data_IF_743750837879
#
_entry.id   IF_743750837879
#
_cell.length_a   1.000
_cell.length_b   1.000
_cell.length_c   1.000
_cell.angle_alpha   90.00
_cell.angle_beta   90.00
_cell.angle_gamma   90.00
#
_symmetry.space_group_name_H-M   'P 1'
#
loop_
_entity.id
_entity.type
_entity.pdbx_description
1 polymer ?
#
# COMPACT_ATOMS: atom_id res chain seq x y z
N UNK A 1 -19.74 26.85 -28.39
CA UNK A 1 -20.47 26.50 -28.92
C UNK A 1 -21.71 26.38 -27.91
N UNK A 2 -22.89 27.13 -28.01
CA UNK A 2 -23.67 26.14 -26.74
C UNK A 2 -24.66 25.30 -27.83
N UNK A 3 -24.66 24.13 -27.10
CA UNK A 3 -25.73 23.23 -27.50
C UNK A 3 -26.90 23.38 -26.78
N UNK A 4 -28.16 23.48 -27.65
CA UNK A 4 -29.27 23.44 -26.86
C UNK A 4 -29.82 22.35 -26.78
N UNK A 5 -30.59 21.70 -25.67
CA UNK A 5 -31.95 20.59 -24.98
C UNK A 5 -32.15 21.96 -23.75
N UNK A 6 -33.70 21.07 -23.93
CA UNK A 6 -34.74 22.37 -23.33
C UNK A 6 -34.55 22.27 -21.79
N UNK A 7 -34.04 23.34 -21.40
CA UNK A 7 -34.28 24.05 -20.20
C UNK A 7 -32.97 24.64 -19.37
N UNK A 8 -31.97 23.89 -19.78
CA UNK A 8 -30.71 24.33 -19.01
C UNK A 8 -29.22 24.39 -20.06
N UNK A 9 -28.92 25.40 -19.82
CA UNK A 9 -27.95 26.45 -20.47
C UNK A 9 -26.89 25.40 -20.04
N UNK A 10 -26.48 24.39 -20.27
CA UNK A 10 -24.96 23.89 -20.07
C UNK A 10 -23.75 24.77 -19.92
N UNK A 11 -23.36 25.61 -19.19
CA UNK A 11 -22.56 25.93 -19.32
C UNK A 11 -20.88 25.15 -19.35
N UNK A 12 -20.60 24.85 -20.34
CA UNK A 12 -19.39 24.36 -21.18
C UNK A 12 -18.21 24.94 -20.64
N UNK A 13 -17.76 26.05 -20.34
CA UNK A 13 -16.57 27.15 -19.33
C UNK A 13 -16.46 26.29 -18.56
N UNK A 14 -18.06 26.39 -17.87
CA UNK A 14 -17.52 26.04 -15.95
C UNK A 14 -16.98 24.48 -16.08
N UNK A 15 -17.44 23.65 -17.26
CA UNK A 15 -16.88 22.58 -17.15
C UNK A 15 -15.55 22.32 -17.46
N UNK A 16 -14.84 22.85 -18.50
CA UNK A 16 -13.74 23.28 -18.92
C UNK A 16 -12.70 24.22 -17.64
N UNK A 17 -13.06 24.77 -16.76
CA UNK A 17 -12.70 25.26 -15.93
C UNK A 17 -12.20 24.29 -14.64
N UNK A 18 -13.30 23.88 -14.60
CA UNK A 18 -13.36 22.32 -13.38
C UNK A 18 -12.16 21.08 -13.95
N UNK A 19 -12.48 21.06 -15.32
CA UNK A 19 -10.89 20.07 -15.79
C UNK A 19 -9.88 20.61 -15.93
N UNK A 20 -9.26 21.48 -15.69
CA UNK A 20 -8.13 22.70 -15.60
C UNK A 20 -8.02 22.64 -14.75
N UNK A 21 -8.36 22.23 -13.70
CA UNK A 21 -7.85 22.21 -11.80
C UNK A 21 -7.28 21.07 -11.78
N UNK A 22 -6.16 21.20 -10.52
CA UNK A 22 -5.55 20.12 -10.18
C UNK A 22 -6.31 18.73 -9.86
N UNK A 23 -6.30 17.43 -10.24
CA UNK A 23 -7.29 16.79 -10.11
C UNK A 23 -6.65 15.46 -9.31
N UNK A 24 -7.85 15.10 -8.61
CA UNK A 24 -6.96 13.54 -8.05
C UNK A 24 -6.43 12.67 -9.08
N UNK A 25 -5.36 11.72 -8.25
CA UNK A 25 -5.20 11.30 -9.40
C UNK A 25 -5.73 9.49 -9.61
N UNK A 26 -6.93 9.29 -9.29
CA UNK A 26 -7.82 8.49 -10.21
C UNK A 26 -9.19 9.03 -9.16
N UNK A 27 -9.96 8.94 -9.75
CA UNK A 27 -11.63 8.83 -9.48
C UNK A 27 -11.41 8.56 -7.69
N UNK A 28 -12.09 8.67 -6.70
CA UNK A 28 -12.32 8.35 -5.40
C UNK A 28 -11.08 8.36 -4.82
N UNK A 29 -10.02 8.91 -5.19
CA UNK A 29 -8.72 9.27 -3.73
C UNK A 29 -8.76 10.29 -2.67
N UNK A 30 -9.95 11.00 -2.59
CA UNK A 30 -10.63 11.84 -1.77
C UNK A 30 -11.03 10.69 -0.56
N UNK A 31 -11.59 9.64 -0.88
CA UNK A 31 -12.71 8.87 0.12
C UNK A 31 -11.90 7.37 -0.05
N UNK A 32 -10.83 7.33 -0.17
CA UNK A 32 -9.78 6.29 0.39
C UNK A 32 -8.89 6.35 1.46
N UNK A 33 -9.06 4.90 1.72
CA UNK A 33 -8.44 5.23 2.79
C UNK A 33 -6.80 5.00 2.58
N UNK A 34 -5.95 6.03 2.80
CA UNK A 34 -4.54 6.10 2.33
C UNK A 34 -3.61 5.81 3.33
N UNK A 35 -2.94 4.74 3.09
CA UNK A 35 -1.76 4.39 3.82
C UNK A 35 -0.52 4.87 3.22
N UNK A 36 0.82 4.77 4.03
CA UNK A 36 1.94 5.17 3.61
C UNK A 36 3.01 4.54 4.16
N UNK A 37 4.06 3.95 3.59
CA UNK A 37 4.94 2.46 4.40
C UNK A 37 6.25 2.76 3.89
N UNK A 38 7.47 2.39 4.44
CA UNK A 38 8.58 2.59 4.29
C UNK A 38 9.35 1.29 3.84
N UNK A 39 9.60 1.05 2.90
CA UNK A 39 10.67 -0.23 2.51
C UNK A 39 12.41 0.20 3.16
N UNK A 40 12.81 -0.20 4.34
CA UNK A 40 13.44 -0.01 4.98
C UNK A 40 15.15 -0.79 4.48
N UNK A 41 15.77 0.23 4.18
CA UNK A 41 17.22 -0.51 3.55
C UNK A 41 18.15 -0.50 4.70
N UNK A 42 18.64 -1.16 5.09
CA UNK A 42 19.66 -1.49 6.30
C UNK A 42 21.01 -2.58 6.05
N UNK A 43 22.15 -2.40 6.63
CA UNK A 43 23.36 -2.86 6.82
C UNK A 43 23.35 -4.23 7.58
N UNK A 44 23.83 -5.31 7.22
CA UNK A 44 23.80 -6.56 8.12
C UNK A 44 25.31 -6.88 8.11
N UNK A 45 26.20 -7.01 8.30
CA UNK A 45 27.40 -8.03 8.24
C UNK A 45 27.55 -7.45 6.95
N UNK A 46 28.21 -6.09 6.38
CA UNK A 46 27.92 -5.84 5.27
C UNK A 46 27.28 -5.65 4.08
N UNK A 47 26.46 -6.30 4.19
CA UNK A 47 25.54 -6.42 3.30
C UNK A 47 23.81 -6.13 3.02
N UNK A 48 23.41 -5.24 2.17
CA UNK A 48 21.84 -5.07 2.35
C UNK A 48 21.12 -5.73 2.36
N UNK A 49 20.21 -5.44 3.59
CA UNK A 49 19.11 -6.27 3.87
C UNK A 49 17.37 -5.00 3.38
N UNK A 50 16.61 -5.82 3.22
CA UNK A 50 15.15 -5.23 3.36
C UNK A 50 14.93 -5.45 5.14
N UNK A 51 14.39 -4.69 6.29
CA UNK A 51 14.09 -4.99 7.40
C UNK A 51 12.17 -4.86 7.37
N UNK A 52 11.73 -5.72 8.06
CA UNK A 52 10.33 -6.43 8.16
C UNK A 52 10.39 -6.56 9.62
N UNK A 53 8.68 -5.99 9.80
CA UNK A 53 8.31 -6.00 11.31
C UNK A 53 7.31 -7.34 11.09
N UNK A 54 7.11 -8.01 12.75
CA UNK A 54 5.82 -9.10 12.78
C UNK A 54 5.10 -8.26 13.76
N UNK A 55 4.02 -8.28 13.06
CA UNK A 55 3.00 -7.12 13.80
C UNK A 55 2.06 -8.13 15.13
N UNK A 56 2.23 -7.55 16.00
CA UNK A 56 1.71 -8.13 17.63
C UNK A 56 0.77 -9.02 17.49
N UNK A 57 0.62 -10.15 18.06
CA UNK A 57 -0.52 -11.07 17.79
C UNK A 57 -1.60 -10.22 18.75
N UNK A 58 -1.80 -9.56 19.44
CA UNK A 58 -2.45 -8.68 20.26
C UNK A 58 -3.88 -7.69 19.51
N UNK A 59 -3.04 -7.59 18.03
CA UNK A 59 -3.47 -6.44 17.23
C UNK A 59 -5.01 -6.89 16.69
N UNK A 60 -6.00 -6.16 16.59
CA UNK A 60 -7.10 -6.21 15.92
C UNK A 60 -7.35 -6.78 14.56
N UNK A 61 -6.22 -6.20 13.69
CA UNK A 61 -5.77 -6.46 12.23
C UNK A 61 -4.98 -7.23 12.14
N UNK A 62 -4.82 -8.25 11.61
CA UNK A 62 -3.85 -8.83 11.15
C UNK A 62 -2.71 -8.99 11.70
N UNK A 63 -3.29 -10.26 12.93
CA UNK A 63 -1.84 -10.25 13.88
C UNK A 63 -1.47 -11.25 13.53
N UNK A 64 0.57 -11.15 13.59
CA UNK A 64 1.22 -12.12 13.62
C UNK A 64 1.89 -11.63 11.84
N UNK A 65 1.06 -11.60 10.87
CA UNK A 65 1.30 -11.00 9.87
C UNK A 65 2.81 -10.43 9.17
N UNK A 66 3.51 -10.50 8.26
CA UNK A 66 4.88 -9.15 8.01
C UNK A 66 4.29 -8.36 7.36
N UNK A 67 4.98 -7.40 7.71
CA UNK A 67 5.03 -6.16 6.87
C UNK A 67 6.22 -5.24 6.94
N UNK A 68 5.77 -4.30 6.33
CA UNK A 68 7.10 -3.12 6.25
C UNK A 68 6.04 -2.36 7.42
N UNK A 69 7.12 -1.48 7.55
CA UNK A 69 6.78 -0.51 9.25
C UNK A 69 5.98 1.06 7.80
N UNK A 70 5.47 1.12 8.99
CA UNK A 70 4.23 2.42 8.12
C UNK A 70 2.48 2.13 8.30
N UNK A 71 1.42 2.83 8.37
CA UNK A 71 0.38 2.66 8.84
C UNK A 71 -0.12 4.21 7.94
N UNK A 72 -1.39 4.06 8.53
CA UNK A 72 -2.41 5.38 7.69
C UNK A 72 -2.37 6.58 8.14
N UNK A 73 -2.41 7.27 6.79
CA UNK A 73 -1.92 8.51 6.61
C UNK A 73 -2.81 9.49 7.62
N UNK A 74 -2.82 10.18 8.69
CA UNK A 74 -3.54 10.95 9.65
C UNK A 74 -3.51 11.95 9.13
N UNK A 75 -4.65 13.20 9.41
CA UNK A 75 -5.14 14.43 9.07
C UNK A 75 -3.71 15.48 9.43
N UNK A 76 -3.10 15.01 10.33
CA UNK A 76 -2.03 15.77 11.24
C UNK A 76 -0.82 15.71 9.77
N UNK A 77 -0.47 14.44 9.15
CA UNK A 77 0.78 14.14 8.47
C UNK A 77 0.79 15.09 7.03
N UNK A 78 1.53 16.48 6.80
CA UNK A 78 1.66 17.40 5.66
C UNK A 78 1.78 16.27 4.10
N UNK A 79 2.62 15.19 4.41
CA UNK A 79 2.72 14.34 3.20
C UNK A 79 2.61 13.05 3.30
N UNK A 80 2.35 11.83 2.85
CA UNK A 80 2.50 10.93 2.44
C UNK A 80 4.01 10.07 3.20
N UNK A 81 4.73 10.71 2.49
CA UNK A 81 6.10 10.88 3.59
C UNK A 81 6.41 10.43 4.87
N UNK A 82 5.82 12.23 5.58
CA UNK A 82 5.78 12.31 6.66
C UNK A 82 5.15 11.23 7.46
N UNK A 83 3.97 10.15 7.36
CA UNK A 83 3.01 9.03 7.55
C UNK A 83 4.30 7.99 7.72
N UNK A 84 4.50 8.00 6.89
CA UNK A 84 5.57 6.65 6.79
C UNK A 84 6.62 6.72 7.72
N UNK A 85 7.05 7.71 7.48
CA UNK A 85 8.75 8.48 8.95
C UNK A 85 7.96 8.56 10.02
N UNK A 86 6.69 9.14 10.71
CA UNK A 86 6.38 8.62 11.75
C UNK A 86 5.78 7.47 12.88
N UNK A 87 5.19 6.53 11.36
CA UNK A 87 4.67 5.19 11.84
C UNK A 87 6.33 4.69 11.96
N UNK A 88 7.21 4.49 11.17
CA UNK A 88 8.24 3.68 11.25
C UNK A 88 8.64 4.29 12.39
N UNK A 89 9.14 5.36 13.12
CA UNK A 89 9.34 5.80 14.37
C UNK A 89 8.27 5.25 15.81
N UNK A 90 7.09 5.49 15.38
CA UNK A 90 6.37 4.91 16.40
C UNK A 90 6.57 3.64 16.85
N UNK A 91 6.56 2.76 15.52
CA UNK A 91 6.48 0.86 15.19
C UNK A 91 8.00 0.49 15.72
N UNK A 92 8.91 1.42 15.17
CA UNK A 92 10.50 0.54 15.38
C UNK A 92 11.34 1.43 16.21
N UNK A 93 10.96 2.52 16.85
CA UNK A 93 11.75 3.66 17.72
C UNK A 93 13.25 4.38 16.97
N UNK A 94 12.56 4.19 15.35
CA UNK A 94 14.03 4.78 14.59
C UNK A 94 13.74 6.48 14.65
N UNK A 95 14.85 6.51 14.72
CA UNK A 95 15.05 8.57 14.64
C UNK A 95 14.80 8.66 13.42
N UNK A 96 13.54 9.88 13.14
CA UNK A 96 13.64 10.21 11.75
C UNK A 96 14.53 11.04 11.27
N UNK A 97 15.49 11.31 11.73
CA UNK A 97 17.11 11.80 11.34
C UNK A 97 18.15 10.85 10.55
N UNK A 98 17.76 9.80 11.64
CA UNK A 98 18.59 8.07 10.58
C UNK A 98 17.95 7.92 9.27
N UNK A 99 16.82 7.94 8.93
CA UNK A 99 16.27 7.34 8.19
C UNK A 99 16.14 8.59 6.93
N UNK A 100 16.88 8.00 5.54
CA UNK A 100 17.65 8.85 4.60
C UNK A 100 17.02 8.25 3.27
N UNK A 101 15.99 8.69 2.40
CA UNK A 101 14.87 8.63 1.56
C UNK A 101 15.98 8.48 0.20
N UNK A 102 15.55 7.47 -0.18
CA UNK A 102 16.14 7.18 -2.04
C UNK A 102 15.31 7.89 -3.01
N UNK A 103 13.95 7.03 -2.54
CA UNK A 103 12.52 7.87 -3.42
C UNK A 103 11.23 6.54 -2.81
N UNK A 104 10.68 7.64 -3.82
CA UNK A 104 9.35 6.95 -3.69
C UNK A 104 8.50 6.28 -5.00
N UNK A 105 8.09 4.97 -4.85
CA UNK A 105 7.14 3.96 -5.67
C UNK A 105 6.22 4.70 -6.22
N UNK A 106 5.80 3.98 -7.34
CA UNK A 106 4.45 4.38 -7.63
C UNK A 106 3.37 3.92 -7.06
N UNK A 107 2.45 4.85 -6.35
CA UNK A 107 1.32 4.78 -5.96
C UNK A 107 0.58 3.20 -5.71
N UNK A 108 0.13 2.03 -4.81
CA UNK A 108 -0.02 0.51 -5.01
C UNK A 108 -1.63 0.87 -4.88
N UNK A 109 -2.57 0.78 -5.54
CA UNK A 109 -3.72 0.58 -5.25
C UNK A 109 -4.53 -0.74 -5.78
N UNK A 110 -4.67 -1.11 -4.83
CA UNK A 110 -5.28 -3.01 -4.54
C UNK A 110 -6.77 -2.50 -5.04
N UNK A 111 -7.31 -1.30 -4.24
CA UNK A 111 -8.53 -1.40 -4.42
C UNK A 111 -9.03 0.01 -4.65
N UNK A 112 -10.27 0.67 -5.27
CA UNK A 112 -10.43 2.20 -5.63
C UNK A 112 -10.29 2.82 -3.93
N UNK A 113 -10.60 1.85 -2.96
CA UNK A 113 -11.07 2.61 -1.28
C UNK A 113 -9.70 2.22 -0.53
N UNK A 114 -8.88 1.94 -1.56
CA UNK A 114 -7.14 1.38 -0.89
C UNK A 114 -6.03 1.62 -1.15
N UNK A 115 -5.24 3.17 -1.14
CA UNK A 115 -3.87 3.64 -1.52
C UNK A 115 -3.20 3.15 -0.45
N UNK A 116 -2.05 2.49 -1.01
CA UNK A 116 -0.43 2.67 -0.28
C UNK A 116 0.20 3.66 -1.16
N UNK A 117 1.00 4.42 -0.60
CA UNK A 117 2.24 5.12 -1.21
C UNK A 117 3.61 4.76 -0.35
N UNK A 118 4.53 3.71 -1.14
CA UNK A 118 5.53 3.05 -0.98
C UNK A 118 6.64 4.08 -0.69
N UNK A 119 7.75 3.90 -0.12
CA UNK A 119 8.80 5.04 0.18
C UNK A 119 10.19 3.98 0.37
N UNK A 120 11.13 4.18 -0.56
CA UNK A 120 12.35 3.44 -0.08
C UNK A 120 13.12 4.73 0.51
N UNK A 121 14.03 3.89 1.92
CA UNK A 121 14.86 4.86 2.43
C UNK A 121 16.02 3.73 3.26
N UNK A 122 17.17 4.38 3.34
CA UNK A 122 18.15 3.60 4.28
C UNK A 122 17.91 4.24 5.39
N UNK A 123 17.90 2.66 6.33
CA UNK A 123 17.99 3.31 7.67
C UNK A 123 19.42 3.23 8.36
N UNK A 124 20.27 4.32 8.85
CA UNK A 124 21.66 4.42 9.31
C UNK A 124 21.81 4.43 10.85
N UNK A 125 20.86 2.77 11.71
CA UNK A 125 21.31 3.42 12.65
C UNK A 125 22.19 1.92 13.40
N UNK A 126 22.52 1.59 14.34
CA UNK A 126 23.34 0.84 14.88
C UNK A 126 22.08 -0.19 15.64
N UNK A 127 21.35 -0.99 14.89
CA UNK A 127 20.16 -1.63 15.65
C UNK A 127 19.88 -1.77 17.23
N UNK A 128 19.88 -0.58 17.98
CA UNK A 128 19.05 -0.31 19.18
C UNK A 128 17.40 -0.04 19.46
N UNK A 129 16.39 -0.90 18.60
CA UNK A 129 15.18 -0.20 18.66
C UNK A 129 14.30 -0.58 19.92
N UNK A 130 13.96 0.28 20.41
CA UNK A 130 13.00 0.53 21.30
C UNK A 130 11.49 -0.29 20.53
N UNK A 131 11.19 -1.40 20.07
CA UNK A 131 10.10 -1.84 19.45
C UNK A 131 8.78 -1.46 20.33
N UNK A 132 7.67 -0.90 20.01
CA UNK A 132 6.33 -0.65 20.46
C UNK A 132 6.26 -2.16 20.07
N UNK A 133 6.04 -2.88 21.46
CA UNK A 133 5.41 -4.29 21.88
C UNK A 133 3.34 -4.36 21.36
N UNK A 134 3.31 -3.14 21.22
CA UNK A 134 1.80 -3.13 21.06
C UNK A 134 1.10 -3.24 20.19
N UNK A 135 2.48 -3.14 19.01
CA UNK A 135 2.09 -3.41 17.75
C UNK A 135 3.10 -4.08 16.95
N UNK A 136 4.72 -4.42 16.87
CA UNK A 136 5.54 -5.10 16.68
C UNK A 136 6.15 -6.19 17.57
N UNK A 137 5.74 -7.27 17.45
CA UNK A 137 6.35 -8.49 18.25
C UNK A 137 7.92 -8.62 18.05
N UNK A 138 7.94 -8.33 16.83
CA UNK A 138 9.92 -8.78 16.26
C UNK A 138 9.99 -8.16 15.21
N UNK A 139 11.19 -7.93 14.61
CA UNK A 139 11.89 -7.34 13.51
C UNK A 139 12.34 -8.36 12.89
N UNK A 140 12.89 -8.91 11.74
CA UNK A 140 13.72 -9.94 10.88
C UNK A 140 14.49 -9.00 9.22
N UNK A 141 15.42 -9.22 9.24
CA UNK A 141 15.81 -8.68 7.75
C UNK A 141 16.26 -9.51 6.91
N UNK A 142 15.56 -9.51 5.65
CA UNK A 142 16.49 -10.29 4.49
C UNK A 142 16.84 -9.73 3.27
N UNK A 143 18.85 -10.35 3.18
CA UNK A 143 19.14 -10.03 2.33
C UNK A 143 18.60 -9.43 0.44
N UNK A 144 18.82 -8.30 0.31
CA UNK A 144 18.59 -8.09 -1.15
C UNK A 144 18.92 -9.39 -2.21
N UNK A 145 20.34 -9.28 -1.94
CA UNK A 145 20.66 -10.51 -2.84
C UNK A 145 20.05 -11.66 -3.01
N UNK A 146 19.75 -12.21 -1.93
CA UNK A 146 18.30 -13.52 -1.23
C UNK A 146 17.57 -13.18 -2.56
N UNK A 147 16.46 -11.94 -2.36
CA UNK A 147 15.34 -11.37 -2.91
C UNK A 147 15.82 -10.76 -4.25
N UNK A 148 16.36 -11.06 -4.77
CA UNK A 148 16.74 -10.35 -6.39
C UNK A 148 17.32 -11.74 -7.24
N UNK A 149 17.45 -12.95 -6.16
CA UNK A 149 17.91 -14.60 -6.98
C UNK A 149 16.83 -15.50 -6.13
N UNK A 150 15.47 -15.27 -5.77
CA UNK A 150 14.72 -16.45 -5.17
C UNK A 150 13.73 -15.48 -5.85
N UNK A 151 12.74 -16.47 -6.51
CA UNK A 151 11.73 -16.59 -7.25
C UNK A 151 10.32 -16.75 -6.35
N UNK A 152 9.24 -15.51 -5.94
CA UNK A 152 8.87 -16.01 -5.07
C UNK A 152 7.07 -16.89 -6.08
N UNK A 153 6.42 -17.41 -5.50
CA UNK A 153 5.72 -18.32 -6.16
C UNK A 153 4.11 -17.38 -6.11
N UNK A 154 3.16 -18.18 -6.37
CA UNK A 154 1.58 -17.05 -6.55
C UNK A 154 0.65 -17.71 -6.57
N UNK A 155 -0.45 -17.21 -5.72
CA UNK A 155 -2.14 -18.11 -5.94
C UNK A 155 -2.77 -17.02 -6.31
N UNK A 156 -3.64 -17.84 -7.21
CA UNK A 156 -4.92 -16.72 -7.85
C UNK A 156 -6.17 -16.99 -6.88
N UNK A 157 -6.54 -15.99 -6.48
CA UNK A 157 -7.54 -15.50 -5.48
C UNK A 157 -8.95 -14.88 -6.05
N UNK A 158 -10.16 -15.89 -6.22
CA UNK A 158 -11.10 -14.85 -6.94
C UNK A 158 -11.70 -14.02 -5.95
N UNK A 159 -12.25 -12.97 -6.52
CA UNK A 159 -12.92 -12.32 -5.76
C UNK A 159 -14.44 -11.97 -6.25
N UNK A 160 -15.54 -11.89 -5.27
CA UNK A 160 -16.71 -12.09 -5.64
C UNK A 160 -17.25 -10.96 -4.99
N UNK A 161 -18.15 -9.81 -5.98
CA UNK A 161 -19.11 -9.26 -5.58
C UNK A 161 -20.13 -9.95 -4.54
N UNK A 162 -20.72 -8.87 -3.24
CA UNK A 162 -21.19 -9.95 -2.31
C UNK A 162 -22.63 -8.65 -2.10
N UNK A 163 -23.74 -8.01 -2.76
CA UNK A 163 -24.00 -7.17 -2.71
C UNK A 163 -24.81 -7.62 -1.30
N UNK A 164 -25.14 -6.08 -0.23
CA UNK A 164 -26.19 -6.49 0.54
C UNK A 164 -27.34 -6.55 0.82
N UNK A 165 -28.40 -7.09 1.64
CA UNK A 165 -30.01 -7.48 1.29
C UNK A 165 -30.39 -6.27 0.83
N UNK A 166 -30.41 -4.91 1.04
CA UNK A 166 -30.94 -3.86 0.77
C UNK A 166 -30.49 -3.23 -0.84
N UNK A 167 -29.38 -4.04 -1.49
CA UNK A 167 -29.37 -3.30 -2.99
C UNK A 167 -30.55 -3.55 -3.71
N UNK A 168 -30.27 -2.47 -4.71
CA UNK A 168 -31.76 -2.16 -5.21
C UNK A 168 -31.11 -2.72 -6.62
N UNK A 169 -32.04 -4.31 -6.55
CA UNK A 169 -32.05 -5.05 -7.89
C UNK A 169 -32.92 -4.07 -8.88
N UNK A 170 -33.88 -4.04 -8.40
CA UNK A 170 -34.97 -3.32 -9.40
C UNK A 170 -35.00 -2.18 -10.14
N UNK A 171 -33.57 -1.41 -9.80
CA UNK A 171 -33.06 -0.55 -10.56
C UNK A 171 -31.87 -0.53 -11.78
N UNK A 172 -31.35 -1.52 -11.59
CA UNK A 172 -30.21 -2.64 -12.48
C UNK A 172 -30.84 -2.84 -13.46
N UNK A 173 -30.46 -3.33 -14.79
CA UNK A 173 -30.80 -4.34 -16.07
C UNK A 173 -29.97 -5.24 -15.28
N UNK A 174 -31.02 -6.76 -15.94
CA UNK A 174 -31.35 -7.86 -15.33
C UNK A 174 -31.58 -8.24 -13.99
N UNK A 175 -31.92 -6.88 -13.52
CA UNK A 175 -31.73 -7.14 -11.88
C UNK A 175 -31.44 -7.94 -10.60
N UNK A 176 -32.28 -8.89 -10.10
CA UNK A 176 -31.69 -10.21 -9.30
C UNK A 176 -30.83 -11.25 -10.28
N UNK A 177 -30.82 -11.27 -11.47
CA UNK A 177 -29.86 -12.26 -12.97
C UNK A 177 -28.85 -11.48 -13.07
N UNK A 178 -28.29 -10.12 -12.36
CA UNK A 178 -27.37 -9.48 -12.79
C UNK A 178 -25.90 -10.50 -12.59
N UNK A 179 -24.85 -10.61 -13.37
CA UNK A 179 -23.67 -11.28 -13.25
C UNK A 179 -22.55 -10.14 -12.97
N UNK A 180 -22.44 -10.33 -11.40
CA UNK A 180 -21.16 -9.83 -11.11
C UNK A 180 -20.09 -10.41 -11.80
N UNK A 181 -18.78 -9.32 -12.44
CA UNK A 181 -17.84 -10.12 -12.89
C UNK A 181 -16.84 -10.35 -12.00
N UNK A 182 -16.76 -11.81 -11.72
CA UNK A 182 -15.26 -12.12 -10.59
C UNK A 182 -14.28 -11.41 -11.05
N UNK A 183 -13.34 -10.87 -10.28
CA UNK A 183 -12.18 -10.67 -9.95
C UNK A 183 -11.22 -11.95 -9.87
N UNK A 184 -10.08 -11.63 -9.73
CA UNK A 184 -8.74 -12.67 -9.58
C UNK A 184 -7.88 -11.49 -8.90
N UNK A 185 -7.47 -11.35 -8.09
CA UNK A 185 -6.15 -11.10 -7.32
C UNK A 185 -5.13 -11.79 -7.22
N UNK A 186 -3.76 -11.35 -7.60
CA UNK A 186 -2.58 -12.29 -7.65
C UNK A 186 -2.18 -12.48 -6.45
N UNK A 187 -1.69 -13.49 -5.19
CA UNK A 187 -1.04 -13.05 -4.39
C UNK A 187 0.02 -13.66 -4.24
N UNK A 188 1.10 -13.23 -3.68
CA UNK A 188 2.52 -13.69 -3.57
C UNK A 188 3.16 -13.85 -2.36
N UNK A 189 4.06 -14.36 -2.31
CA UNK A 189 4.93 -15.69 -1.59
C UNK A 189 6.17 -15.82 -1.26
N UNK A 190 6.97 -15.26 -0.46
CA UNK A 190 8.22 -14.95 -0.41
C UNK A 190 8.57 -16.04 0.81
N UNK A 191 8.92 -17.28 0.85
CA UNK A 191 9.49 -17.88 2.03
C UNK A 191 10.91 -17.66 2.16
N UNK A 192 11.57 -17.10 3.33
CA UNK A 192 12.77 -16.73 4.35
C UNK A 192 12.72 -17.49 5.42
N UNK A 193 13.87 -18.77 5.49
CA UNK A 193 13.73 -19.26 6.88
C UNK A 193 12.19 -19.39 7.39
N UNK A 194 12.04 -19.34 8.50
CA UNK A 194 10.64 -19.23 9.11
C UNK A 194 9.57 -18.37 8.31
N UNK A 195 10.16 -17.40 7.91
CA UNK A 195 9.06 -16.11 7.64
C UNK A 195 8.31 -16.68 6.57
N UNK A 196 6.87 -16.05 6.30
CA UNK A 196 5.85 -16.28 4.93
C UNK A 196 5.87 -14.75 4.28
N UNK A 197 6.37 -14.02 3.97
CA UNK A 197 5.90 -13.12 3.35
C UNK A 197 5.10 -12.92 2.26
N UNK A 198 3.66 -12.32 2.51
CA UNK A 198 2.68 -12.43 1.80
C UNK A 198 1.52 -11.48 1.52
N UNK A 199 0.83 -11.00 1.31
CA UNK A 199 -0.90 -10.35 0.73
C UNK A 199 0.12 -8.95 0.32
N UNK A 200 -0.47 -7.74 0.55
CA UNK A 200 -0.10 -6.65 0.29
C UNK A 200 1.57 -6.61 0.33
N UNK A 201 2.08 -6.85 1.52
CA UNK A 201 3.17 -6.74 1.41
C UNK A 201 4.37 -7.40 0.18
N UNK A 202 3.86 -8.58 0.28
CA UNK A 202 4.49 -9.27 -0.85
C UNK A 202 4.38 -8.66 -2.41
N UNK A 203 2.99 -8.31 -2.36
CA UNK A 203 2.81 -7.62 -3.89
C UNK A 203 3.81 -6.42 -4.14
N UNK A 204 3.99 -5.07 -2.75
CA UNK A 204 5.04 -4.16 -2.66
C UNK A 204 6.06 -4.78 -3.10
N UNK A 205 6.98 -5.36 -2.05
CA UNK A 205 7.80 -5.87 -2.21
C UNK A 205 8.31 -6.50 -3.66
N UNK A 206 7.56 -7.14 -4.44
CA UNK A 206 7.80 -8.11 -5.85
C UNK A 206 7.72 -7.12 -6.90
N UNK A 207 7.17 -5.57 -6.72
CA UNK A 207 7.19 -4.73 -7.29
C UNK A 207 8.43 -4.10 -7.20
N UNK A 208 9.00 -3.45 -5.65
CA UNK A 208 10.45 -3.55 -5.44
C UNK A 208 11.61 -3.81 -6.28
N UNK A 209 11.56 -5.14 -6.22
CA UNK A 209 12.55 -6.33 -6.84
C UNK A 209 12.26 -6.19 -7.92
N UNK A 210 11.71 -6.19 -8.98
CA UNK A 210 11.15 -5.72 -10.45
C UNK A 210 11.77 -4.67 -10.67
N UNK A 211 11.47 -3.64 -9.76
CA UNK A 211 12.26 -2.56 -10.53
C UNK A 211 13.46 -2.13 -10.83
N UNK A 212 14.17 -2.71 -9.53
CA UNK A 212 16.02 -3.11 -9.42
C UNK A 212 16.63 -4.03 -10.17
N UNK A 213 15.56 -5.06 -11.07
CA UNK A 213 15.66 -5.98 -11.73
C UNK A 213 15.82 -5.19 -13.44
N UNK A 214 15.16 -3.85 -13.78
CA UNK A 214 15.08 -3.18 -14.78
C UNK A 214 16.78 -2.38 -15.22
N UNK A 215 17.49 -3.21 -16.35
CA UNK A 215 18.48 -2.67 -16.57
C UNK A 215 18.61 -2.61 -18.12
#
# INVERSE_FOLDING_TARGET
MKLFDRGYIMDLEKIKNGLSQNQPLFIGEETAMRFAVLIPLVQVNDEWHVLFEVRSLTMRKQPGDISFPGGRIDPTDATPLDAAIRETHEELGIDPSSIRMLGQMSAFIPTSSFVVYPFVGIIDDHLTHQLNKVEVEKVFTVPVKWLLNHQPYKHLVPMQPMPLTDFPYDKIAKGNQYQWRTRVIEEWFYEYEQYTIWGLTARILKHFIDTLNKE
#
